data_IF_917708220653
#
_entry.id   IF_917708220653
#
_cell.length_a   1.000
_cell.length_b   1.000
_cell.length_c   1.000
_cell.angle_alpha   90.00
_cell.angle_beta   90.00
_cell.angle_gamma   90.00
#
_symmetry.space_group_name_H-M   'P 1'
#
loop_
_entity.id
_entity.type
_entity.pdbx_description
1 polymer ?
#
# COMPACT_ATOMS: atom_id res chain seq x y z
N UNK A 1 49.73 3.53 70.06
CA UNK A 1 48.14 3.53 69.97
C UNK A 1 47.83 4.31 68.59
N UNK A 2 47.90 3.69 67.45
CA UNK A 2 47.19 3.87 66.63
C UNK A 2 45.47 4.49 66.13
N UNK A 3 45.31 6.13 65.98
CA UNK A 3 44.14 6.44 65.65
C UNK A 3 43.78 5.38 64.34
N UNK A 4 42.12 5.30 64.59
CA UNK A 4 41.71 4.02 63.67
C UNK A 4 40.80 4.99 62.58
N UNK A 5 40.42 6.52 62.43
CA UNK A 5 39.65 7.09 62.31
C UNK A 5 39.74 7.97 60.91
N UNK A 6 41.28 7.43 59.84
CA UNK A 6 41.19 8.08 59.00
C UNK A 6 40.75 7.92 57.70
N UNK A 7 39.96 6.28 57.62
CA UNK A 7 39.87 5.87 56.39
C UNK A 7 38.41 5.99 56.37
N UNK A 8 38.11 6.45 57.16
CA UNK A 8 36.12 6.51 56.77
C UNK A 8 35.68 8.18 56.32
N UNK A 9 36.56 8.39 55.50
CA UNK A 9 36.12 10.21 54.88
C UNK A 9 36.60 10.03 53.70
N UNK A 10 37.32 9.33 53.03
CA UNK A 10 37.72 9.12 51.72
C UNK A 10 36.04 8.50 50.85
N UNK A 11 35.53 7.25 51.41
CA UNK A 11 34.60 6.47 50.99
C UNK A 11 33.35 7.57 50.61
N UNK A 12 33.28 8.88 51.90
CA UNK A 12 31.80 9.57 51.68
C UNK A 12 31.80 9.99 50.58
N UNK A 13 33.37 10.94 49.93
CA UNK A 13 33.43 11.81 48.68
C UNK A 13 32.98 11.38 47.74
N UNK A 14 33.60 10.33 46.96
CA UNK A 14 33.22 9.38 45.92
C UNK A 14 31.54 9.39 45.48
N UNK A 15 30.84 8.99 46.47
CA UNK A 15 29.72 8.07 46.27
C UNK A 15 28.57 9.19 45.35
N UNK A 16 28.58 10.56 45.49
CA UNK A 16 27.59 11.54 44.94
C UNK A 16 28.38 11.47 43.44
N UNK A 17 29.36 11.37 42.92
CA UNK A 17 29.63 12.02 41.37
C UNK A 17 29.72 10.20 40.67
N UNK A 18 29.40 9.19 41.11
CA UNK A 18 29.09 7.97 40.32
C UNK A 18 27.81 7.89 40.08
N UNK A 19 27.03 8.32 40.65
CA UNK A 19 25.72 8.28 40.66
C UNK A 19 25.34 9.33 39.89
N UNK A 20 26.14 10.55 39.81
CA UNK A 20 25.12 11.22 38.72
C UNK A 20 25.55 10.99 37.25
N UNK A 21 27.01 10.39 37.43
CA UNK A 21 27.18 9.80 36.19
C UNK A 21 26.65 8.66 35.31
N UNK A 22 25.96 7.85 36.67
CA UNK A 22 24.93 6.29 35.72
C UNK A 22 23.60 7.22 35.69
N UNK A 23 23.13 8.04 36.12
CA UNK A 23 21.81 8.73 35.47
C UNK A 23 21.79 9.58 34.31
N UNK A 24 23.38 10.14 34.21
CA UNK A 24 22.99 10.84 32.81
C UNK A 24 23.13 9.61 31.94
N UNK A 25 24.11 8.71 31.98
CA UNK A 25 23.93 7.79 30.69
C UNK A 25 22.11 6.92 30.69
N UNK A 26 21.92 6.88 31.81
CA UNK A 26 20.27 5.89 31.66
C UNK A 26 19.74 7.41 30.65
N UNK A 27 19.61 8.46 30.74
CA UNK A 27 18.83 9.57 30.56
C UNK A 27 19.14 9.71 28.43
N UNK A 28 20.21 9.49 28.40
CA UNK A 28 20.60 9.50 27.20
C UNK A 28 20.49 8.32 26.27
N UNK A 29 20.28 7.01 27.41
CA UNK A 29 19.85 5.63 26.58
C UNK A 29 18.15 5.51 26.01
N UNK A 30 17.76 6.05 27.30
CA UNK A 30 16.42 6.63 27.23
C UNK A 30 16.04 7.44 26.22
N UNK A 31 16.51 8.46 25.92
CA UNK A 31 16.30 9.58 24.98
C UNK A 31 16.50 8.71 23.36
N UNK A 32 17.60 7.91 23.24
CA UNK A 32 17.79 7.14 21.56
C UNK A 32 17.11 6.25 21.48
N UNK A 33 16.43 5.71 22.61
CA UNK A 33 15.16 4.38 22.19
C UNK A 33 13.67 5.12 22.17
N UNK A 34 13.73 6.29 22.86
CA UNK A 34 12.79 7.17 22.21
C UNK A 34 12.65 7.84 21.08
N UNK A 35 13.63 8.68 20.59
CA UNK A 35 13.63 8.82 19.19
C UNK A 35 13.45 7.65 18.21
N UNK A 36 14.00 7.00 18.78
CA UNK A 36 14.29 5.73 17.44
C UNK A 36 12.85 4.58 17.26
N UNK A 37 11.90 5.11 18.64
CA UNK A 37 10.67 4.40 18.32
C UNK A 37 9.85 5.33 17.73
N UNK A 38 9.91 6.76 18.30
CA UNK A 38 9.16 7.85 17.24
C UNK A 38 9.24 7.54 16.04
N UNK A 39 10.79 7.83 15.61
CA UNK A 39 11.19 7.49 14.00
C UNK A 39 10.25 6.25 12.98
N UNK A 40 10.29 5.30 14.16
CA UNK A 40 9.51 4.09 13.69
C UNK A 40 8.41 3.47 13.61
N UNK A 41 7.38 4.55 14.23
CA UNK A 41 5.94 4.58 13.75
C UNK A 41 5.70 5.70 13.02
N UNK A 42 6.66 7.02 12.67
CA UNK A 42 6.11 7.87 11.72
C UNK A 42 6.49 7.38 10.54
N UNK A 43 7.46 6.62 9.99
CA UNK A 43 7.87 5.53 9.26
C UNK A 43 6.61 4.59 8.41
N UNK A 44 6.14 3.88 9.66
CA UNK A 44 4.89 2.82 9.72
C UNK A 44 3.59 3.51 9.07
N UNK A 45 3.42 4.93 9.79
CA UNK A 45 2.20 5.70 9.52
C UNK A 45 2.06 6.38 8.30
N UNK A 46 3.50 6.53 7.78
CA UNK A 46 3.90 7.19 6.28
C UNK A 46 3.46 5.78 5.19
N UNK A 47 4.21 4.70 5.48
CA UNK A 47 4.11 3.49 4.27
C UNK A 47 2.45 3.53 4.49
N UNK A 48 2.04 3.16 5.86
CA UNK A 48 0.42 3.25 5.95
C UNK A 48 -0.85 3.88 4.80
N UNK A 49 -0.18 5.11 4.94
CA UNK A 49 -1.00 6.35 3.98
C UNK A 49 -0.40 6.71 2.74
N UNK A 50 0.44 5.68 2.37
CA UNK A 50 1.11 5.64 0.55
C UNK A 50 0.42 4.29 0.40
N UNK A 51 0.34 3.50 1.12
CA UNK A 51 -0.61 2.19 0.45
C UNK A 51 -1.78 2.04 0.08
N UNK A 52 -2.39 3.40 0.45
CA UNK A 52 -3.73 3.92 0.45
C UNK A 52 -3.95 4.24 -1.22
N UNK A 53 -4.65 3.14 -1.92
CA UNK A 53 -5.09 3.70 -3.04
C UNK A 53 -5.42 4.89 -3.43
N UNK A 54 -5.12 5.92 -4.47
CA UNK A 54 -5.40 7.31 -4.79
C UNK A 54 -5.94 7.10 -6.00
N UNK A 55 -7.10 7.77 -6.62
CA UNK A 55 -7.08 7.93 -8.09
C UNK A 55 -5.55 8.80 -8.44
N UNK A 56 -5.62 8.10 -9.71
CA UNK A 56 -4.72 8.67 -10.47
C UNK A 56 -5.15 8.90 -12.20
N UNK A 57 -4.21 9.53 -12.95
CA UNK A 57 -4.09 8.96 -14.28
C UNK A 57 -2.73 8.47 -15.02
N UNK A 58 -3.21 7.80 -16.20
CA UNK A 58 -2.17 7.84 -17.01
C UNK A 58 -2.03 8.72 -18.50
N UNK A 59 -1.03 8.99 -18.99
CA UNK A 59 -1.03 9.67 -20.33
C UNK A 59 -1.72 9.59 -21.17
N UNK A 60 -1.28 8.16 -21.35
CA UNK A 60 -1.93 7.24 -22.58
C UNK A 60 -2.39 5.84 -22.46
N UNK A 61 -3.63 5.30 -23.40
CA UNK A 61 -3.16 3.92 -23.26
C UNK A 61 -2.69 2.72 -23.26
N UNK A 62 -1.16 3.40 -23.27
CA UNK A 62 -0.05 2.73 -23.89
C UNK A 62 0.31 1.84 -22.31
N UNK A 63 0.25 3.08 -21.50
CA UNK A 63 0.58 2.95 -20.17
C UNK A 63 -0.14 1.83 -19.65
N UNK A 64 -1.44 1.18 -20.23
CA UNK A 64 -2.10 0.25 -19.48
C UNK A 64 -2.18 -1.28 -20.48
N UNK A 65 -0.90 -1.47 -21.10
CA UNK A 65 -0.99 -1.94 -22.14
C UNK A 65 -0.03 -3.76 -21.57
N UNK A 66 -0.82 -4.80 -21.46
CA UNK A 66 0.07 -5.55 -20.54
C UNK A 66 -0.60 -6.78 -20.17
N UNK A 67 -0.23 -7.28 -19.17
CA UNK A 67 -0.83 -8.15 -17.82
C UNK A 67 -0.91 -7.77 -16.48
N UNK A 68 -2.00 -7.66 -16.21
CA UNK A 68 -2.71 -7.25 -14.84
C UNK A 68 -3.61 -8.40 -13.96
N UNK A 69 -3.17 -8.90 -12.85
CA UNK A 69 -3.38 -9.81 -11.55
C UNK A 69 -4.01 -9.34 -10.81
N UNK A 70 -5.20 -9.87 -10.28
CA UNK A 70 -6.15 -9.25 -9.32
C UNK A 70 -4.85 -9.44 -8.00
N UNK A 71 -4.62 -8.84 -6.88
CA UNK A 71 -3.50 -9.39 -5.06
C UNK A 71 -4.05 -10.06 -4.55
N UNK A 72 -5.18 -10.39 -4.41
CA UNK A 72 -6.59 -10.93 -3.71
C UNK A 72 -7.43 -12.08 -4.29
N UNK A 73 -6.56 -12.49 -5.34
CA UNK A 73 -7.37 -13.67 -6.26
C UNK A 73 -6.17 -14.23 -7.24
N UNK A 74 -7.04 -15.33 -8.06
CA UNK A 74 -6.66 -16.03 -8.96
C UNK A 74 -6.56 -14.93 -10.30
N UNK A 75 -7.95 -13.92 -10.37
CA UNK A 75 -8.42 -13.10 -11.33
C UNK A 75 -6.89 -12.57 -12.05
N UNK A 76 -7.10 -12.41 -13.84
CA UNK A 76 -5.77 -12.34 -13.98
C UNK A 76 -6.77 -11.19 -15.21
N UNK A 77 -6.25 -9.91 -15.87
CA UNK A 77 -6.79 -9.25 -17.39
C UNK A 77 -5.29 -8.96 -18.37
N UNK A 78 -5.60 -9.36 -19.54
CA UNK A 78 -4.64 -8.51 -20.36
C UNK A 78 -5.08 -8.03 -21.59
N UNK A 79 -4.48 -6.81 -21.37
CA UNK A 79 -4.92 -5.77 -21.83
C UNK A 79 -3.89 -5.25 -23.17
N UNK A 80 -4.22 -5.72 -24.59
CA UNK A 80 -3.73 -5.42 -26.22
C UNK A 80 -3.66 -3.83 -26.58
N UNK A 81 -2.55 -3.39 -27.37
CA UNK A 81 -2.85 -2.28 -27.95
C UNK A 81 -3.69 -1.99 -29.01
N UNK A 82 -4.09 -2.95 -29.57
CA UNK A 82 -5.45 -2.79 -30.42
C UNK A 82 -6.88 -2.59 -30.27
N UNK A 83 -6.77 -2.86 -28.82
CA UNK A 83 -8.55 -2.60 -28.39
C UNK A 83 -9.05 -3.43 -27.64
N UNK A 84 -8.02 -4.98 -27.51
CA UNK A 84 -8.71 -5.99 -27.30
C UNK A 84 -8.16 -6.53 -25.90
N UNK A 85 -8.99 -7.32 -24.88
CA UNK A 85 -9.05 -7.44 -23.61
C UNK A 85 -8.88 -9.11 -23.96
N UNK A 86 -8.59 -9.84 -22.80
CA UNK A 86 -8.94 -11.17 -22.59
C UNK A 86 -8.54 -11.54 -20.30
N UNK A 87 -9.74 -12.04 -20.34
CA UNK A 87 -9.81 -12.20 -18.61
C UNK A 87 -9.89 -13.12 -18.62
N UNK A 88 -9.65 -13.79 -17.22
CA UNK A 88 -9.72 -15.26 -16.73
C UNK A 88 -10.14 -14.92 -15.10
N UNK A 89 -10.80 -15.81 -14.96
CA UNK A 89 -11.74 -15.70 -13.58
C UNK A 89 -11.91 -14.42 -12.49
N UNK A 90 -11.67 -13.12 -13.01
CA UNK A 90 -11.84 -11.81 -12.71
C UNK A 90 -12.94 -11.09 -12.31
N UNK A 91 -13.22 -11.11 -11.15
CA UNK A 91 -13.92 -9.86 -9.96
C UNK A 91 -13.84 -9.16 -10.48
N UNK A 92 -15.07 -8.51 -11.68
CA UNK A 92 -15.41 -7.03 -12.28
C UNK A 92 -16.89 -7.00 -11.38
N UNK A 93 -17.36 -5.74 -11.35
CA UNK A 93 -18.84 -5.89 -10.61
C UNK A 93 -20.07 -6.35 -11.43
N UNK A 94 -19.92 -7.64 -11.29
CA UNK A 94 -21.17 -8.44 -11.35
C UNK A 94 -22.08 -9.18 -10.09
N UNK A 95 -23.10 -9.33 -10.15
CA UNK A 95 -23.87 -9.16 -9.12
C UNK A 95 -23.33 -10.60 -8.43
N UNK A 96 -23.24 -11.07 -7.19
CA UNK A 96 -22.55 -12.15 -6.04
C UNK A 96 -21.50 -12.83 -6.27
N UNK A 97 -21.36 -13.70 -7.39
CA UNK A 97 -20.86 -14.38 -7.96
C UNK A 97 -20.28 -14.77 -8.84
N UNK A 98 -20.03 -13.71 -10.20
CA UNK A 98 -19.30 -13.49 -11.31
C UNK A 98 -18.39 -13.52 -11.33
N UNK A 99 -17.51 -14.17 -12.05
CA UNK A 99 -16.21 -13.93 -12.75
C UNK A 99 -16.30 -13.47 -14.13
N UNK A 100 -15.72 -12.56 -14.37
CA UNK A 100 -15.53 -12.32 -15.91
C UNK A 100 -13.92 -13.21 -16.13
N UNK A 101 -15.01 -14.07 -17.11
CA UNK A 101 -13.63 -15.38 -18.16
C UNK A 101 -14.25 -14.81 -19.59
N UNK A 102 -13.08 -14.38 -20.25
CA UNK A 102 -13.82 -14.24 -21.64
C UNK A 102 -13.01 -13.16 -22.64
N UNK A 103 -13.39 -12.83 -23.75
CA UNK A 103 -12.73 -11.80 -24.17
C UNK A 103 -13.63 -10.70 -24.52
N UNK A 104 -13.10 -9.21 -25.09
CA UNK A 104 -13.66 -8.04 -25.43
C UNK A 104 -12.92 -6.76 -26.06
N UNK A 105 -13.50 -5.68 -26.52
CA UNK A 105 -12.88 -4.51 -26.16
C UNK A 105 -12.82 -3.65 -24.84
N UNK A 106 -11.88 -2.94 -24.66
CA UNK A 106 -11.64 -1.95 -23.63
C UNK A 106 -11.30 -0.44 -24.43
N UNK A 107 -11.40 0.58 -23.58
CA UNK A 107 -11.24 1.97 -23.95
C UNK A 107 -10.78 2.79 -22.62
N UNK A 108 -9.97 3.42 -22.44
CA UNK A 108 -9.56 4.63 -21.54
C UNK A 108 -10.36 6.00 -22.20
N UNK A 109 -10.91 6.18 -20.60
CA UNK A 109 -11.27 8.03 -20.74
C UNK A 109 -10.38 8.59 -21.08
N UNK A 110 -10.80 9.92 -21.64
CA UNK A 110 -10.40 10.75 -21.88
C UNK A 110 -9.67 11.53 -20.72
N UNK A 111 -9.87 11.46 -20.10
CA UNK A 111 -8.56 11.89 -18.69
C UNK A 111 -7.95 10.78 -18.25
N UNK A 112 -7.68 9.98 -18.72
CA UNK A 112 -7.02 8.75 -18.17
C UNK A 112 -6.95 8.19 -16.99
N UNK A 113 -8.43 8.44 -16.58
CA UNK A 113 -8.47 7.95 -15.11
C UNK A 113 -9.30 6.68 -15.11
N UNK A 114 -10.22 6.17 -15.75
CA UNK A 114 -10.60 5.24 -15.46
C UNK A 114 -10.72 4.20 -17.29
N UNK A 115 -10.93 2.94 -17.15
CA UNK A 115 -11.16 2.46 -18.23
C UNK A 115 -12.30 1.30 -18.07
N UNK A 116 -13.34 1.35 -18.92
CA UNK A 116 -14.03 0.30 -19.09
C UNK A 116 -14.01 -0.81 -20.39
N UNK A 117 -14.62 -1.62 -19.66
CA UNK A 117 -14.71 -3.12 -20.47
C UNK A 117 -16.16 -3.17 -21.39
N UNK A 118 -15.60 -4.04 -22.21
CA UNK A 118 -16.91 -4.54 -23.23
C UNK A 118 -16.61 -5.81 -23.82
N UNK A 119 -17.27 -6.99 -22.74
CA UNK A 119 -16.79 -8.54 -23.07
C UNK A 119 -17.64 -9.00 -24.31
N UNK A 120 -17.37 -9.42 -25.64
CA UNK A 120 -18.18 -10.06 -26.31
C UNK A 120 -19.60 -10.88 -26.15
N UNK A 121 -19.19 -11.71 -24.65
CA UNK A 121 -20.23 -12.45 -24.25
C UNK A 121 -20.42 -12.11 -23.05
N UNK A 122 -21.16 -10.73 -22.33
CA UNK A 122 -20.87 -10.04 -21.28
C UNK A 122 -21.85 -11.37 -20.30
N UNK A 123 -21.37 -11.45 -19.16
CA UNK A 123 -22.06 -12.54 -18.01
C UNK A 123 -23.44 -12.23 -17.21
N UNK A 124 -24.44 -13.30 -17.53
CA UNK A 124 -25.29 -12.57 -16.77
C UNK A 124 -25.39 -11.55 -15.69
N UNK A 125 -25.77 -10.61 -15.36
CA UNK A 125 -26.17 -9.45 -14.18
C UNK A 125 -24.66 -8.93 -14.49
N UNK A 126 -24.11 -8.75 -15.43
CA UNK A 126 -22.88 -7.79 -15.47
C UNK A 126 -23.40 -6.10 -15.67
N UNK A 127 -22.52 -5.29 -14.78
CA UNK A 127 -23.10 -3.98 -14.76
C UNK A 127 -22.51 -3.37 -16.18
N UNK A 128 -23.73 -2.82 -16.86
CA UNK A 128 -23.23 -1.96 -18.24
C UNK A 128 -22.02 -0.89 -18.18
N UNK A 129 -21.11 -0.33 -16.43
CA UNK A 129 -20.53 -0.12 -16.38
C UNK A 129 -18.97 -0.16 -15.67
N UNK A 130 -19.34 -1.81 -16.01
CA UNK A 130 -18.13 -2.47 -15.62
C UNK A 130 -16.64 -2.21 -16.16
N UNK A 131 -15.62 -1.99 -15.42
CA UNK A 131 -14.43 -1.04 -16.07
C UNK A 131 -13.52 -1.38 -14.51
N UNK A 132 -12.66 -0.21 -14.90
CA UNK A 132 -11.46 -0.11 -13.42
C UNK A 132 -11.42 1.29 -13.44
N UNK A 133 -11.34 1.73 -12.19
CA UNK A 133 -10.63 2.93 -12.14
C UNK A 133 -8.86 2.67 -11.79
N UNK A 134 -7.99 4.04 -12.57
CA UNK A 134 -6.70 3.88 -12.71
C UNK A 134 -6.63 4.79 -10.99
N UNK A 135 -5.39 3.86 -10.21
CA UNK A 135 -5.21 4.36 -9.05
C UNK A 135 -3.75 4.15 -8.93
N UNK A 136 -3.00 4.69 -8.07
CA UNK A 136 -1.57 4.64 -7.36
C UNK A 136 -1.86 4.45 -5.94
N UNK A 137 -1.50 3.37 -5.79
CA UNK A 137 -0.46 2.35 -4.89
C UNK A 137 0.71 2.20 -4.69
N UNK A 138 1.68 2.83 -3.13
CA UNK A 138 3.01 2.29 -3.20
C UNK A 138 3.67 3.03 -4.67
N UNK A 139 3.61 4.33 -4.99
CA UNK A 139 3.85 4.89 -6.23
C UNK A 139 4.00 4.31 -7.26
N UNK A 140 3.25 3.16 -7.73
CA UNK A 140 3.36 2.34 -8.55
C UNK A 140 1.29 2.74 -9.57
N UNK A 141 1.53 2.44 -10.57
CA UNK A 141 0.07 2.08 -11.16
C UNK A 141 -0.31 1.22 -10.88
N UNK A 142 -2.15 1.09 -10.32
CA UNK A 142 -2.59 -0.54 -10.05
C UNK A 142 -3.98 0.00 -10.92
N UNK A 143 -4.79 -1.05 -11.03
CA UNK A 143 -6.18 -0.53 -11.66
C UNK A 143 -7.26 -0.85 -9.97
N UNK A 144 -7.86 -0.43 -10.32
CA UNK A 144 -8.77 -0.98 -9.20
C UNK A 144 -10.21 -1.02 -9.80
N UNK A 145 -10.57 -2.11 -9.23
CA UNK A 145 -12.18 -2.43 -9.39
C UNK A 145 -13.37 -1.85 -8.56
N UNK A 146 -13.69 -0.32 -9.22
CA UNK A 146 -15.03 0.20 -8.79
C UNK A 146 -16.21 -0.58 -8.07
N UNK A 147 -16.70 -0.49 -6.85
CA UNK A 147 -17.93 -0.80 -6.76
C UNK A 147 -18.67 0.44 -6.77
N UNK A 148 -20.24 -0.75 -7.25
CA UNK A 148 -21.57 0.56 -8.00
C UNK A 148 -21.93 1.74 -6.76
N UNK A 149 -20.38 1.70 -5.56
CA UNK A 149 -20.70 3.14 -4.31
C UNK A 149 -20.07 4.25 -4.82
N UNK A 150 -21.19 5.39 -4.52
CA UNK A 150 -19.70 6.53 -5.12
C UNK A 150 -18.77 6.54 -4.22
N UNK A 151 -17.54 6.83 -3.99
CA UNK A 151 -17.02 7.26 -3.01
C UNK A 151 -15.53 6.14 -2.66
N UNK A 152 -14.78 5.49 -4.14
CA UNK A 152 -13.30 4.87 -4.27
C UNK A 152 -13.38 3.65 -3.44
N UNK A 153 -14.89 3.10 -3.30
CA UNK A 153 -14.59 1.48 -2.62
C UNK A 153 -13.71 0.76 -3.73
N UNK A 154 -12.30 0.37 -3.39
CA UNK A 154 -11.91 -0.32 -4.38
C UNK A 154 -11.89 -2.10 -3.73
N UNK A 155 -12.84 -2.44 -4.62
CA UNK A 155 -13.45 -3.74 -4.21
C UNK A 155 -12.08 -5.00 -4.11
N UNK A 156 -11.09 -4.74 -5.36
CA UNK A 156 -10.10 -5.12 -5.90
C UNK A 156 -8.98 -4.71 -6.39
N UNK A 157 -7.38 -4.38 -6.24
CA UNK A 157 -6.49 -3.93 -6.57
C UNK A 157 -6.09 -5.20 -7.60
N UNK A 158 -5.46 -4.73 -8.58
CA UNK A 158 -5.15 -5.40 -10.09
C UNK A 158 -3.59 -4.30 -9.87
N UNK A 159 -2.32 -5.45 -9.87
CA UNK A 159 -0.64 -5.40 -9.76
C UNK A 159 -0.05 -5.52 -11.37
N UNK A 160 0.49 -4.58 -12.16
CA UNK A 160 1.03 -5.10 -13.29
C UNK A 160 1.79 -6.07 -12.99
N UNK A 161 1.63 -7.34 -14.34
CA UNK A 161 2.55 -8.22 -13.74
C UNK A 161 3.94 -8.29 -14.94
N UNK A 162 4.91 -8.24 -14.39
CA UNK A 162 6.22 -7.94 -14.87
C UNK A 162 6.18 -8.69 -16.48
N UNK A 163 6.85 -8.12 -17.19
CA UNK A 163 6.98 -9.34 -18.67
C UNK A 163 8.16 -10.19 -18.51
#
# INVERSE_FOLDING_TARGET
>A
MADPDRNSLDRRAQRPEERRRRTRRRRAVLGTVAVVLVAGAAWRLKSAHDAQPRLAVVSSRSALVGTWRAEDGPGQVEFTSDGRFSAVSLTVDVSWNGELTGAGSWSLDHRGGSLSLRPDHPPTGMSSDAGFAVVRADGQVRLCVTSASPGVLCDALLRRVAP
#
